data_IF_193923267395
#
_entry.id   IF_193923267395
#
_cell.length_a   1.000
_cell.length_b   1.000
_cell.length_c   1.000
_cell.angle_alpha   90.00
_cell.angle_beta   90.00
_cell.angle_gamma   90.00
#
_symmetry.space_group_name_H-M   'P 1'
#
loop_
_entity.id
_entity.type
_entity.pdbx_description
1 polymer ?
#
# COMPACT_ATOMS: atom_id res chain seq x y z
N UNK A 1 1.45 3.43 6.03
CA UNK A 1 0.48 3.23 5.20
C UNK A 1 0.70 1.98 5.08
N UNK A 2 -0.55 1.51 5.10
CA UNK A 2 -0.72 -0.51 4.60
C UNK A 2 -1.70 -0.04 3.56
N UNK A 3 -0.66 -1.02 2.24
CA UNK A 3 -0.63 -1.18 0.81
C UNK A 3 -2.13 -1.47 0.82
N UNK A 4 -2.34 -1.47 -0.43
CA UNK A 4 -3.91 -2.19 -1.20
C UNK A 4 -4.77 -1.72 -0.44
N UNK A 5 -5.01 -1.26 0.67
CA UNK A 5 -6.21 -0.77 1.28
C UNK A 5 -6.71 0.65 1.65
N UNK A 6 -7.76 0.86 2.09
CA UNK A 6 -8.11 2.35 2.23
C UNK A 6 -7.57 3.05 2.95
N UNK A 7 -7.14 4.14 3.14
CA UNK A 7 -6.62 4.77 4.32
C UNK A 7 -6.91 6.58 4.58
N UNK A 8 -7.14 6.84 5.66
CA UNK A 8 -7.48 8.61 5.88
C UNK A 8 -6.09 9.03 6.35
N UNK A 9 -5.83 10.23 5.42
CA UNK A 9 -4.99 11.29 6.08
C UNK A 9 -5.40 12.25 6.25
N UNK A 10 -4.72 12.80 7.28
CA UNK A 10 -5.59 14.49 7.80
C UNK A 10 -3.99 15.23 8.11
N UNK A 11 -4.90 16.59 7.27
CA UNK A 11 -3.90 17.52 7.13
C UNK A 11 -4.79 19.18 7.62
N UNK A 12 -3.75 19.99 8.18
CA UNK A 12 -4.61 21.07 8.17
C UNK A 12 -4.72 22.34 7.70
N UNK A 13 -5.71 22.76 7.43
CA UNK A 13 -5.40 24.15 6.17
C UNK A 13 -5.14 24.89 7.32
N UNK A 14 -3.98 25.59 6.82
CA UNK A 14 -3.04 26.87 7.81
C UNK A 14 -3.80 28.23 6.81
N UNK A 15 -4.49 28.49 7.26
CA UNK A 15 -4.73 30.57 6.86
C UNK A 15 -3.67 31.21 6.13
N UNK A 16 -3.67 31.12 4.84
CA UNK A 16 -2.79 32.57 4.15
C UNK A 16 -2.83 33.30 4.32
N UNK A 17 -3.66 34.06 4.81
CA UNK A 17 -3.80 35.52 5.47
C UNK A 17 -3.88 35.17 7.48
N UNK A 18 -3.49 34.12 7.68
CA UNK A 18 -2.94 34.70 9.87
C UNK A 18 -2.42 32.94 9.46
N UNK A 19 -1.15 32.81 9.18
CA UNK A 19 -0.50 31.41 9.35
C UNK A 19 -0.70 31.02 10.82
N UNK A 20 -1.17 31.55 11.94
CA UNK A 20 -1.27 31.34 13.00
C UNK A 20 -2.78 30.61 13.50
N UNK A 21 -3.40 30.36 12.47
CA UNK A 21 -4.69 30.08 12.66
C UNK A 21 -4.89 29.18 11.37
N UNK A 22 -6.27 28.76 11.70
CA UNK A 22 -6.55 26.94 10.71
C UNK A 22 -7.45 27.96 9.85
N UNK A 23 -7.93 27.42 8.95
CA UNK A 23 -8.96 27.68 7.90
C UNK A 23 -10.18 26.81 7.88
N UNK A 24 -10.87 26.98 8.25
CA UNK A 24 -12.15 25.45 8.30
C UNK A 24 -13.31 26.15 7.07
N UNK A 25 -14.29 25.50 6.80
CA UNK A 25 -14.94 25.91 5.95
C UNK A 25 -14.75 25.66 4.91
N UNK A 26 -13.63 25.54 4.47
CA UNK A 26 -13.24 25.65 2.48
C UNK A 26 -13.44 24.01 2.41
N UNK A 27 -14.03 24.25 0.95
CA UNK A 27 -14.69 23.60 -0.04
C UNK A 27 -13.44 22.70 -1.08
N UNK A 28 -12.87 21.59 -0.06
CA UNK A 28 -11.73 21.18 -1.18
C UNK A 28 -11.69 19.51 -1.99
N UNK A 29 -11.93 20.34 -3.36
CA UNK A 29 -12.32 19.39 -4.69
C UNK A 29 -11.16 18.68 -4.87
N UNK A 30 -11.22 17.35 -5.81
CA UNK A 30 -10.45 16.96 -6.46
C UNK A 30 -9.25 16.79 -6.81
N UNK A 31 -9.36 18.00 -7.49
CA UNK A 31 -8.58 19.08 -7.95
C UNK A 31 -7.66 19.84 -7.37
N UNK A 32 -7.84 20.04 -6.42
CA UNK A 32 -7.34 20.81 -5.05
C UNK A 32 -6.00 20.00 -4.81
N UNK A 33 -6.50 18.20 -5.10
CA UNK A 33 -5.58 17.35 -3.88
C UNK A 33 -4.83 16.63 -5.12
N UNK A 34 -3.24 16.39 -5.33
CA UNK A 34 -2.27 15.57 -6.19
C UNK A 34 -1.70 14.77 -4.92
N UNK A 35 -1.87 13.09 -5.93
CA UNK A 35 -0.98 12.17 -5.20
C UNK A 35 0.69 12.39 -5.90
N UNK A 36 1.77 11.83 -5.70
CA UNK A 36 2.23 11.12 -6.08
C UNK A 36 2.61 9.70 -5.56
N UNK A 37 2.99 8.69 -6.30
CA UNK A 37 3.18 7.54 -6.14
C UNK A 37 4.41 7.13 -6.89
N UNK A 38 5.42 6.58 -5.31
CA UNK A 38 6.88 6.43 -5.81
C UNK A 38 7.32 7.19 -6.25
N UNK A 39 7.47 8.58 -5.81
CA UNK A 39 8.20 10.01 -6.45
C UNK A 39 7.72 9.94 -8.32
N UNK A 40 6.46 9.50 -8.51
CA UNK A 40 6.53 9.78 -9.95
C UNK A 40 5.49 11.04 -9.70
N UNK A 41 4.82 11.38 -11.24
CA UNK A 41 4.06 12.33 -11.49
C UNK A 41 2.49 12.82 -10.68
N UNK A 42 2.85 13.66 -9.98
CA UNK A 42 1.09 14.00 -9.14
C UNK A 42 0.63 14.03 -9.98
N UNK A 43 -0.93 13.33 -9.85
CA UNK A 43 -2.07 12.93 -10.60
C UNK A 43 -3.39 13.62 -9.24
N UNK A 44 -4.32 13.68 -9.84
CA UNK A 44 -5.25 14.31 -8.81
C UNK A 44 -5.85 12.59 -8.10
N UNK A 45 -6.16 13.29 -6.90
CA UNK A 45 -6.68 12.20 -6.12
C UNK A 45 -8.64 11.59 -6.32
N UNK A 46 -8.47 10.83 -5.99
CA UNK A 46 -10.16 10.11 -6.56
C UNK A 46 -11.23 10.62 -5.54
N UNK A 47 -10.77 11.03 -4.09
CA UNK A 47 -11.74 11.33 -3.34
C UNK A 47 -11.63 12.81 -2.84
N UNK A 48 -12.38 13.61 -2.81
CA UNK A 48 -12.06 14.75 -2.03
C UNK A 48 -12.15 14.68 -0.69
N UNK A 49 -11.32 15.41 0.12
CA UNK A 49 -11.44 15.94 1.63
C UNK A 49 -12.10 16.46 2.17
N UNK A 50 -12.74 15.71 3.15
CA UNK A 50 -13.63 16.56 4.09
C UNK A 50 -13.46 17.23 5.27
N UNK A 51 -13.63 18.11 6.18
CA UNK A 51 -13.38 19.45 7.10
C UNK A 51 -13.85 18.14 8.22
N UNK A 52 -13.13 18.00 9.25
CA UNK A 52 -13.37 17.48 10.64
C UNK A 52 -13.90 18.37 11.75
N UNK A 53 -15.24 17.97 11.34
CA UNK A 53 -16.10 18.85 12.75
C UNK A 53 -15.96 20.66 12.97
N UNK A 54 -15.92 20.76 11.68
CA UNK A 54 -15.23 22.65 11.48
C UNK A 54 -14.37 23.12 12.15
N UNK A 55 -13.46 22.19 12.09
CA UNK A 55 -11.68 22.92 12.48
C UNK A 55 -10.75 23.14 12.11
N UNK A 56 -11.20 23.26 10.93
CA UNK A 56 -9.79 23.47 9.80
C UNK A 56 -8.65 22.23 9.66
N UNK A 57 -9.51 21.10 10.29
CA UNK A 57 -8.18 20.17 9.69
C UNK A 57 -9.08 19.15 8.89
N UNK A 58 -8.96 18.55 7.88
CA UNK A 58 -9.24 17.98 6.80
C UNK A 58 -8.91 16.65 6.53
N UNK A 59 -9.57 15.07 6.68
CA UNK A 59 -9.32 14.23 6.13
C UNK A 59 -9.64 13.95 4.36
N UNK A 60 -8.58 13.34 3.93
CA UNK A 60 -8.66 12.53 2.97
C UNK A 60 -8.46 10.96 2.94
N UNK A 61 -9.89 10.48 2.04
CA UNK A 61 -9.89 9.10 2.33
C UNK A 61 -8.69 8.34 0.85
N UNK A 62 -7.99 7.83 0.67
CA UNK A 62 -7.24 7.61 -0.03
C UNK A 62 -7.95 5.87 -0.64
N UNK A 63 -7.89 5.28 -1.72
CA UNK A 63 -8.28 4.33 -2.14
C UNK A 63 -6.79 2.97 -1.98
N UNK A 64 -7.77 1.91 -1.99
CA UNK A 64 -6.85 1.08 -2.05
C UNK A 64 -6.00 0.61 -3.35
N UNK A 65 -6.34 1.22 -4.04
CA UNK A 65 -5.56 1.49 -5.46
C UNK A 65 -4.21 2.19 -5.52
N UNK A 66 -4.71 3.69 -4.68
CA UNK A 66 -3.94 4.68 -4.32
C UNK A 66 -2.66 4.75 -3.36
N UNK A 67 -3.17 3.85 -2.49
CA UNK A 67 -2.01 3.58 -1.33
C UNK A 67 -1.48 1.94 -1.43
N UNK A 68 -1.50 1.44 -3.01
CA UNK A 68 -0.92 0.55 -3.71
C UNK A 68 0.74 0.92 -4.11
N UNK A 69 1.18 1.77 -3.44
CA UNK A 69 2.68 2.04 -3.74
C UNK A 69 3.60 2.14 -2.32
N UNK A 70 4.72 2.04 -2.79
CA UNK A 70 5.77 1.98 -1.35
C UNK A 70 5.95 3.31 -0.74
N UNK A 71 5.23 4.73 -1.74
CA UNK A 71 5.61 6.01 -1.09
C UNK A 71 4.71 6.58 -1.52
N UNK A 72 3.84 7.65 -0.77
CA UNK A 72 2.94 8.24 -1.24
C UNK A 72 2.57 9.57 -1.03
N UNK A 73 2.84 10.56 -1.62
CA UNK A 73 2.90 12.04 -1.16
C UNK A 73 1.68 12.86 -1.55
N UNK A 74 0.86 13.49 -0.50
CA UNK A 74 -0.24 14.14 -1.01
C UNK A 74 0.28 15.46 -0.71
N UNK A 75 -0.52 16.71 -1.89
CA UNK A 75 0.02 17.79 -1.99
C UNK A 75 -1.67 18.50 -1.91
N UNK A 76 -1.86 19.53 -1.13
CA UNK A 76 -2.95 20.01 -1.44
C UNK A 76 -2.76 21.56 -1.68
N UNK A 77 -3.90 21.92 -2.57
CA UNK A 77 -3.48 23.37 -3.20
C UNK A 77 -4.53 24.21 -3.17
N UNK A 78 -5.00 25.16 -2.42
CA UNK A 78 -6.25 25.78 -2.63
C UNK A 78 -6.01 27.59 -1.97
N UNK A 79 -7.18 28.03 -3.22
CA UNK A 79 -6.95 29.60 -2.22
C UNK A 79 -7.35 29.98 -0.92
N UNK A 80 -6.92 30.58 -0.20
CA UNK A 80 -7.54 30.95 1.24
C UNK A 80 -6.61 29.94 2.31
N UNK A 81 -5.56 28.87 1.75
CA UNK A 81 -4.68 28.14 2.78
C UNK A 81 -3.40 28.15 2.08
N UNK A 82 -2.43 28.23 2.68
CA UNK A 82 -0.41 27.73 2.68
C UNK A 82 -0.95 26.26 1.88
N UNK A 83 -0.02 26.11 0.89
CA UNK A 83 -0.03 25.01 0.35
C UNK A 83 0.77 23.50 1.54
N UNK A 84 -0.08 22.59 1.04
CA UNK A 84 0.33 21.68 2.38
C UNK A 84 0.85 20.55 1.70
N UNK A 85 1.70 20.06 1.95
CA UNK A 85 2.54 18.94 1.53
C UNK A 85 2.69 17.62 2.88
N UNK A 86 1.48 16.75 2.62
CA UNK A 86 1.26 15.71 3.98
C UNK A 86 1.85 14.20 3.36
N UNK A 87 3.14 14.10 3.86
CA UNK A 87 3.56 12.72 3.90
C UNK A 87 3.52 10.97 3.98
N UNK A 88 3.20 10.63 3.77
CA UNK A 88 2.45 9.19 3.83
C UNK A 88 3.37 8.47 3.44
N UNK A 89 4.53 7.62 4.54
CA UNK A 89 5.66 7.00 4.68
C UNK A 89 4.50 5.37 4.42
N UNK A 90 5.05 4.52 3.53
CA UNK A 90 4.69 3.18 3.86
C UNK A 90 5.64 3.17 5.51
N UNK A 91 5.40 2.26 6.11
CA UNK A 91 6.03 1.91 7.33
C UNK A 91 6.42 0.59 6.49
N UNK A 92 8.07 0.14 6.73
CA UNK A 92 8.82 -0.89 7.09
C UNK A 92 7.96 -2.32 6.21
N UNK A 93 7.24 -2.45 5.76
CA UNK A 93 6.80 -3.95 5.57
C UNK A 93 6.28 -3.48 4.05
N UNK A 94 7.24 -2.90 3.30
CA UNK A 94 7.37 -3.52 1.85
C UNK A 94 7.03 -4.80 1.95
N UNK A 95 5.93 -5.16 0.99
CA UNK A 95 5.78 -6.99 0.83
C UNK A 95 7.19 -7.37 -0.37
N UNK A 96 7.89 -8.70 0.56
CA UNK A 96 9.26 -9.04 -0.12
C UNK A 96 8.76 -9.96 -1.51
N UNK A 97 7.79 -9.70 -1.90
CA UNK A 97 7.31 -10.04 -3.55
C UNK A 97 6.14 -10.35 -3.57
N UNK A 98 5.60 -10.67 -4.68
CA UNK A 98 4.05 -11.02 -4.98
C UNK A 98 4.05 -12.17 -5.82
N UNK A 99 2.34 -12.65 -6.43
CA UNK A 99 2.49 -13.65 -6.80
C UNK A 99 2.54 -13.68 -8.28
N UNK A 100 2.98 -14.29 -9.06
CA UNK A 100 3.01 -14.14 -10.29
C UNK A 100 2.18 -15.06 -11.43
N UNK A 101 1.19 -14.87 -12.13
CA UNK A 101 1.00 -15.25 -13.03
C UNK A 101 1.60 -16.73 -13.55
N UNK A 102 0.45 -17.62 -13.09
CA UNK A 102 0.79 -19.16 -13.20
C UNK A 102 0.11 -20.46 -13.57
N UNK A 103 -0.09 -21.35 -14.61
CA UNK A 103 -1.31 -22.29 -14.44
C UNK A 103 -1.12 -23.11 -13.31
N UNK A 104 -0.37 -23.43 -13.07
CA UNK A 104 -0.19 -24.34 -11.45
C UNK A 104 0.07 -23.81 -10.24
N UNK A 105 -0.26 -22.43 -10.34
CA UNK A 105 -0.58 -21.75 -8.76
C UNK A 105 -2.03 -21.82 -8.27
N UNK A 106 -1.22 -23.01 -6.83
CA UNK A 106 -2.78 -23.41 -5.91
C UNK A 106 -2.80 -22.98 -4.45
N UNK A 107 -3.44 -23.64 -3.91
CA UNK A 107 -3.33 -23.38 -2.15
C UNK A 107 -1.80 -23.90 -1.30
N UNK A 108 -1.10 -24.57 -2.25
CA UNK A 108 0.05 -25.11 -1.57
C UNK A 108 1.27 -24.62 -2.59
N UNK A 109 1.13 -24.59 -3.30
CA UNK A 109 2.05 -23.56 -4.33
C UNK A 109 1.64 -22.71 -5.45
N UNK A 110 3.24 -21.70 -5.07
CA UNK A 110 2.52 -20.61 -6.04
C UNK A 110 3.96 -20.04 -6.00
N UNK A 111 4.42 -19.48 -7.79
CA UNK A 111 5.18 -19.02 -8.48
C UNK A 111 4.95 -17.28 -7.57
N UNK A 112 6.70 -16.84 -7.59
CA UNK A 112 6.52 -15.38 -7.01
C UNK A 112 7.69 -14.67 -7.63
N UNK A 113 7.66 -13.24 -7.95
CA UNK A 113 9.07 -12.73 -8.75
C UNK A 113 10.02 -12.42 -7.77
N UNK A 114 10.38 -13.33 -6.94
CA UNK A 114 11.55 -13.80 -6.24
C UNK A 114 13.00 -13.80 -6.96
N UNK A 115 14.05 -13.41 -6.74
CA UNK A 115 14.99 -12.98 -7.83
C UNK A 115 16.51 -14.41 -6.99
N UNK A 116 16.51 -14.53 -6.13
CA UNK A 116 17.72 -16.25 -5.47
C UNK A 116 17.07 -17.17 -6.44
N UNK A 117 18.54 -17.48 -7.45
CA UNK A 117 18.56 -18.53 -8.09
C UNK A 117 18.95 -19.88 -7.19
N UNK A 118 18.84 -20.11 -6.28
CA UNK A 118 19.68 -21.25 -5.46
C UNK A 118 18.22 -21.77 -5.08
N UNK A 119 18.42 -22.89 -5.44
CA UNK A 119 16.98 -23.83 -4.88
C UNK A 119 17.15 -24.31 -3.43
N UNK A 120 15.93 -24.07 -2.66
CA UNK A 120 15.74 -24.57 -1.10
C UNK A 120 16.32 -22.65 -0.74
N UNK A 121 16.59 -21.89 -0.98
CA UNK A 121 16.85 -20.46 -0.15
C UNK A 121 16.08 -20.03 0.50
N UNK A 122 14.49 -20.87 0.38
CA UNK A 122 13.76 -20.18 1.16
C UNK A 122 13.22 -20.81 2.06
N UNK A 123 13.19 -22.02 2.17
CA UNK A 123 13.30 -23.32 2.88
C UNK A 123 12.96 -22.68 4.65
N UNK A 124 12.46 -23.10 4.92
CA UNK A 124 11.84 -22.67 6.64
C UNK A 124 11.49 -21.44 6.59
N UNK A 125 11.74 -21.03 5.79
CA UNK A 125 10.89 -19.02 5.86
C UNK A 125 9.54 -19.18 6.05
N UNK A 126 8.70 -17.99 6.66
CA UNK A 126 7.46 -18.36 6.29
C UNK A 126 7.37 -16.90 5.78
N UNK A 127 6.40 -17.12 4.86
CA UNK A 127 4.94 -16.27 4.12
C UNK A 127 4.27 -15.89 4.68
N UNK A 128 3.46 -14.56 4.95
CA UNK A 128 2.80 -14.24 5.30
C UNK A 128 2.14 -12.89 4.10
N UNK A 129 0.98 -13.07 3.90
CA UNK A 129 -0.17 -12.81 3.03
C UNK A 129 -0.46 -11.20 3.60
N UNK A 130 0.06 -10.23 2.57
CA UNK A 130 -0.38 -9.27 2.71
C UNK A 130 -1.69 -8.21 2.52
N UNK A 131 -2.33 -8.82 0.87
CA UNK A 131 -3.07 -8.57 0.38
C UNK A 131 -3.98 -9.69 0.07
N UNK A 132 -4.82 -9.44 -0.75
CA UNK A 132 -6.18 -10.63 -1.40
C UNK A 132 -6.78 -11.18 -0.65
N UNK A 133 -7.18 -12.34 -0.95
CA UNK A 133 -8.22 -12.91 0.01
C UNK A 133 -7.27 -13.92 0.61
N UNK A 134 -6.06 -13.97 1.27
CA UNK A 134 -5.42 -14.60 2.10
C UNK A 134 -5.02 -13.63 2.74
N UNK A 135 -4.99 -12.69 2.98
CA UNK A 135 -4.50 -11.05 3.75
C UNK A 135 -4.59 -12.09 5.29
N UNK A 136 -3.26 -11.42 5.73
CA UNK A 136 -3.29 -12.34 7.07
C UNK A 136 -3.09 -13.46 7.32
N UNK A 137 -3.15 -14.33 6.58
CA UNK A 137 -2.74 -16.55 6.40
C UNK A 137 -1.24 -15.87 6.75
N UNK A 138 -0.81 -17.13 7.21
CA UNK A 138 0.72 -17.72 7.00
C UNK A 138 0.81 -18.85 7.03
N UNK A 139 2.12 -19.60 6.51
CA UNK A 139 2.72 -20.55 6.09
C UNK A 139 3.99 -21.07 6.16
N UNK A 140 4.76 -21.91 6.68
CA UNK A 140 6.16 -22.34 6.35
C UNK A 140 6.48 -22.70 5.09
N UNK A 141 7.52 -22.14 4.57
CA UNK A 141 7.86 -22.79 3.19
C UNK A 141 8.72 -24.28 3.23
N UNK A 142 8.04 -24.93 2.77
CA UNK A 142 9.03 -26.15 2.94
C UNK A 142 10.13 -26.70 1.31
N UNK A 143 9.82 -26.30 0.30
CA UNK A 143 10.44 -25.98 -0.77
C UNK A 143 10.64 -24.76 -1.52
N UNK A 144 11.56 -24.15 -2.28
CA UNK A 144 12.02 -23.38 -2.80
C UNK A 144 12.68 -23.71 -4.17
N UNK A 145 12.12 -23.67 -5.41
CA UNK A 145 12.56 -23.49 -6.69
C UNK A 145 13.15 -22.66 -7.16
N UNK A 146 14.93 -22.65 -7.49
CA UNK A 146 15.70 -21.22 -7.70
C UNK A 146 15.29 -21.16 -9.25
N UNK A 147 14.78 -22.04 -9.82
CA UNK A 147 14.51 -21.66 -11.19
C UNK A 147 13.21 -21.18 -11.61
N UNK A 148 12.24 -21.93 -11.18
CA UNK A 148 10.60 -21.55 -11.54
C UNK A 148 10.26 -20.41 -10.39
N UNK A 149 10.92 -20.15 -9.51
CA UNK A 149 10.17 -19.35 -8.16
C UNK A 149 9.19 -19.84 -7.17
N UNK A 150 8.65 -21.10 -7.56
CA UNK A 150 7.49 -21.54 -6.84
C UNK A 150 8.06 -21.89 -5.65
N UNK A 151 7.25 -21.61 -4.64
CA UNK A 151 7.04 -21.41 -3.42
C UNK A 151 5.94 -22.69 -3.49
N UNK A 152 6.50 -23.55 -1.84
CA UNK A 152 5.60 -25.24 -1.24
C UNK A 152 5.45 -24.90 -0.21
N UNK A 153 4.47 -25.71 0.19
CA UNK A 153 3.75 -25.22 1.62
C UNK A 153 3.29 -27.28 2.09
N UNK A 154 3.76 -27.10 3.17
CA UNK A 154 3.13 -28.72 3.42
C UNK A 154 1.58 -28.52 3.63
N UNK A 155 1.08 -27.31 4.42
CA UNK A 155 -0.85 -27.60 4.59
C UNK A 155 -0.86 -25.62 3.67
N UNK A 156 -1.99 -26.11 2.57
CA UNK A 156 -2.13 -25.08 1.69
C UNK A 156 -2.94 -23.72 2.61
N UNK A 157 -2.94 -22.78 1.76
CA UNK A 157 -3.83 -21.70 2.26
C UNK A 157 -5.55 -21.59 1.65
N UNK A 158 -6.25 -21.47 2.38
CA UNK A 158 -7.71 -21.51 2.13
C UNK A 158 -8.24 -21.62 1.01
N UNK A 159 -7.29 -21.17 -0.21
CA UNK A 159 -7.81 -21.04 -1.15
C UNK A 159 -6.64 -21.00 -2.24
N UNK A 160 -6.29 -20.85 -3.74
CA UNK A 160 -5.01 -20.17 -4.50
C UNK A 160 -4.73 -18.92 -4.56
N UNK A 161 -3.60 -18.44 -3.92
CA UNK A 161 -3.24 -17.31 -4.32
C UNK A 161 -4.00 -15.79 -5.90
N UNK A 162 -4.33 -15.11 -5.74
CA UNK A 162 -4.53 -14.51 -7.06
C UNK A 162 -3.30 -13.67 -7.41
N UNK A 163 -3.11 -13.85 -8.89
CA UNK A 163 -2.47 -13.23 -9.27
C UNK A 163 -2.00 -11.31 -9.05
N UNK A 164 -0.99 -11.51 -8.45
CA UNK A 164 -0.46 -10.15 -7.66
C UNK A 164 -0.79 -9.55 -6.80
N UNK A 165 -1.31 -10.93 -5.97
CA UNK A 165 -1.33 -10.99 -4.34
C UNK A 165 -0.11 -10.52 -3.64
N UNK A 166 0.49 -9.99 -2.56
CA UNK A 166 1.52 -8.97 -2.02
C UNK A 166 1.81 -10.07 -0.79
N UNK A 167 2.87 -10.59 -0.32
CA UNK A 167 2.97 -11.02 0.73
C UNK A 167 4.92 -10.94 1.16
N UNK A 168 5.04 -10.87 2.67
CA UNK A 168 6.37 -11.06 3.72
C UNK A 168 6.84 -12.31 3.28
N UNK A 169 8.05 -12.19 3.06
CA UNK A 169 8.82 -13.70 2.96
C UNK A 169 9.63 -13.01 4.66
N UNK A 170 9.62 -13.86 5.48
CA UNK A 170 10.33 -13.81 7.05
C UNK A 170 11.48 -14.89 6.88
N UNK A 171 12.66 -14.91 6.69
CA UNK A 171 13.68 -15.77 7.20
C UNK A 171 14.60 -15.70 8.33
N UNK A 172 14.85 -16.79 8.97
CA UNK A 172 15.55 -16.77 10.82
C UNK A 172 16.84 -17.11 10.20
#
# INVERSE_FOLDING_TARGET
MRRAQQQSVTFAAIDSVSPTALKSGLTLLVSDVKISKDAGAFASATNAPTELGVTGVYALTLTAAETNCGWLQVLVTKTGMYPNASVMGAMSDQPAAAVVADADNVATLFVANLTSAVTDFWKDAVVVFTTGALAGQLKRVTGYNGTTKALSFAAGFTSAPATGDLFVIINS
#
